data_IF_586395018395
#
_entry.id   IF_586395018395
#
_cell.length_a   1.000
_cell.length_b   1.000
_cell.length_c   1.000
_cell.angle_alpha   90.00
_cell.angle_beta   90.00
_cell.angle_gamma   90.00
#
_symmetry.space_group_name_H-M   'P 1'
#
loop_
_entity.id
_entity.type
_entity.pdbx_description
1 polymer ?
#
# COMPACT_ATOMS: atom_id res chain seq x y z
N UNK A 1 -16.07 8.32 -32.66
CA UNK A 1 -16.73 9.34 -31.44
C UNK A 1 -15.99 10.60 -31.43
N UNK A 2 -15.61 11.15 -32.31
CA UNK A 2 -14.97 12.85 -31.89
C UNK A 2 -14.35 13.19 -30.80
N UNK A 3 -13.55 12.55 -30.60
CA UNK A 3 -12.90 12.97 -29.23
C UNK A 3 -11.44 11.85 -29.54
N UNK A 4 -10.57 12.19 -29.64
CA UNK A 4 -9.64 11.72 -29.20
C UNK A 4 -8.44 10.75 -28.15
N UNK A 5 -9.08 9.90 -27.60
CA UNK A 5 -8.04 8.99 -26.23
C UNK A 5 -6.83 9.20 -26.56
N UNK A 6 -5.88 9.14 -25.37
CA UNK A 6 -4.49 9.45 -25.34
C UNK A 6 -3.59 8.73 -24.27
N UNK A 7 -3.08 7.74 -23.98
CA UNK A 7 -1.76 7.03 -23.54
C UNK A 7 -1.07 8.10 -23.03
N UNK A 8 -0.42 8.27 -21.44
CA UNK A 8 0.33 9.15 -20.87
C UNK A 8 1.80 9.06 -21.71
N UNK A 9 2.25 8.24 -22.57
CA UNK A 9 3.62 8.37 -23.49
C UNK A 9 2.91 8.63 -24.83
N UNK A 10 1.81 9.56 -25.32
CA UNK A 10 1.37 9.89 -26.53
C UNK A 10 2.41 10.26 -27.61
N UNK A 11 3.05 11.16 -26.50
CA UNK A 11 4.25 12.25 -27.35
C UNK A 11 5.49 11.35 -27.88
N UNK A 12 5.71 10.22 -26.66
CA UNK A 12 6.96 9.21 -27.50
C UNK A 12 6.36 8.05 -28.31
N UNK A 13 5.56 7.89 -28.83
CA UNK A 13 4.99 6.98 -29.55
C UNK A 13 3.87 5.82 -29.29
N UNK A 14 3.71 6.03 -27.93
CA UNK A 14 2.91 4.85 -27.44
C UNK A 14 3.47 4.19 -26.99
N UNK A 15 2.48 2.67 -26.98
CA UNK A 15 2.63 1.28 -26.67
C UNK A 15 3.06 0.60 -27.54
N UNK A 16 2.09 0.49 -28.93
CA UNK A 16 2.29 -0.08 -30.12
C UNK A 16 1.06 -1.05 -29.85
N UNK A 17 1.83 -2.56 -30.04
CA UNK A 17 0.77 -3.56 -29.77
C UNK A 17 1.25 -4.48 -28.35
N UNK A 18 0.11 -3.67 -27.47
CA UNK A 18 0.65 -4.93 -26.25
C UNK A 18 -1.09 -6.03 -25.76
N UNK A 19 -0.60 -6.32 -24.90
CA UNK A 19 -0.97 -8.00 -24.29
C UNK A 19 -2.27 -7.08 -23.23
N UNK A 20 -3.08 -7.85 -23.04
CA UNK A 20 -3.76 -7.57 -22.00
C UNK A 20 -3.60 -7.42 -20.88
N UNK A 21 -2.62 -7.99 -19.95
CA UNK A 21 -2.56 -7.91 -18.98
C UNK A 21 -1.39 -6.50 -18.73
N UNK A 22 -0.70 -6.27 -20.21
CA UNK A 22 0.09 -5.23 -20.06
C UNK A 22 -0.77 -3.73 -20.30
N UNK A 23 -2.22 -4.21 -20.98
CA UNK A 23 -2.98 -2.85 -20.85
C UNK A 23 -3.26 -1.89 -19.56
N UNK A 24 -3.26 -3.42 -18.43
CA UNK A 24 -3.17 -2.54 -17.04
C UNK A 24 -1.95 -2.53 -16.35
N UNK A 25 -0.99 -3.20 -16.63
CA UNK A 25 0.15 -2.96 -15.87
C UNK A 25 0.69 -1.63 -16.74
N UNK A 26 0.73 -1.23 -17.93
CA UNK A 26 1.08 0.41 -18.44
C UNK A 26 -0.21 1.59 -18.29
N UNK A 27 -1.37 1.25 -17.72
CA UNK A 27 -2.23 2.04 -17.55
C UNK A 27 -2.34 2.38 -18.55
N UNK A 28 -2.97 1.82 -20.25
CA UNK A 28 -3.29 2.15 -21.22
C UNK A 28 -4.59 2.63 -21.30
N UNK A 29 -4.97 3.87 -21.55
CA UNK A 29 -6.44 4.34 -21.76
C UNK A 29 -7.13 3.70 -23.11
N UNK A 30 -5.72 3.37 -23.91
CA UNK A 30 -6.63 3.18 -25.28
C UNK A 30 -6.89 1.71 -25.19
N UNK A 31 -6.26 1.03 -24.85
CA UNK A 31 -6.20 -0.42 -24.84
C UNK A 31 -7.42 -0.76 -23.96
N UNK A 32 -7.37 -0.22 -22.55
CA UNK A 32 -8.95 -0.52 -21.89
C UNK A 32 -10.13 0.04 -22.90
N UNK A 33 -10.18 1.35 -23.23
CA UNK A 33 -11.11 1.80 -24.06
C UNK A 33 -11.75 0.87 -25.20
N UNK A 34 -10.79 0.69 -25.36
CA UNK A 34 -11.34 -0.34 -27.18
C UNK A 34 -11.45 -1.82 -26.82
N UNK A 35 -11.12 -2.47 -25.91
CA UNK A 35 -11.37 -3.49 -25.05
C UNK A 35 -12.85 -3.50 -24.58
N UNK A 36 -13.63 -2.40 -23.79
CA UNK A 36 -14.60 -2.41 -23.48
C UNK A 36 -15.45 -1.63 -24.59
N UNK A 37 -15.33 -0.71 -25.32
CA UNK A 37 -16.04 -0.56 -26.81
C UNK A 37 -16.22 -1.68 -27.61
N UNK A 38 -14.98 -2.56 -28.06
CA UNK A 38 -15.26 -3.78 -28.91
C UNK A 38 -16.57 -4.92 -28.77
N UNK A 39 -16.11 -5.11 -27.24
CA UNK A 39 -17.29 -5.96 -26.67
C UNK A 39 -18.75 -5.10 -25.79
N UNK A 40 -18.42 -4.19 -25.47
CA UNK A 40 -19.93 -3.66 -25.11
C UNK A 40 -20.75 -2.67 -25.97
N UNK A 41 -20.00 -1.81 -26.56
CA UNK A 41 -20.94 -0.78 -27.53
C UNK A 41 -22.05 -0.74 -27.95
N UNK A 42 -22.59 -2.25 -28.39
CA UNK A 42 -23.84 -2.55 -29.00
C UNK A 42 -24.58 -2.53 -27.81
N UNK A 43 -24.59 -2.52 -26.55
CA UNK A 43 -24.84 -3.70 -25.51
C UNK A 43 -24.37 -2.66 -23.87
N UNK A 44 -23.72 -1.53 -23.95
CA UNK A 44 -23.42 -0.80 -22.57
C UNK A 44 -24.31 -1.15 -21.39
N UNK A 45 -25.63 -1.18 -21.37
CA UNK A 45 -26.32 -1.92 -20.18
C UNK A 45 -25.53 -3.25 -19.73
N UNK A 46 -24.91 -4.08 -20.75
CA UNK A 46 -24.28 -5.29 -19.82
C UNK A 46 -23.00 -5.13 -19.33
N UNK A 47 -22.24 -4.05 -19.47
CA UNK A 47 -21.15 -3.44 -19.05
C UNK A 47 -21.45 -3.08 -17.52
N UNK A 48 -22.76 -2.20 -17.57
CA UNK A 48 -23.26 -1.08 -16.24
C UNK A 48 -23.70 -2.66 -15.69
N UNK A 49 -23.87 -3.55 -15.77
CA UNK A 49 -24.72 -4.99 -15.26
C UNK A 49 -23.72 -5.82 -14.42
N UNK A 50 -22.19 -5.81 -15.25
CA UNK A 50 -21.14 -6.43 -14.96
C UNK A 50 -20.57 -5.75 -13.85
N UNK A 51 -20.11 -4.58 -14.10
CA UNK A 51 -19.69 -3.70 -12.36
C UNK A 51 -20.77 -3.39 -11.56
N UNK A 52 -22.03 -3.49 -11.14
CA UNK A 52 -22.72 -3.64 -10.23
C UNK A 52 -22.80 -5.43 -9.46
N UNK A 53 -22.87 -6.69 -10.77
CA UNK A 53 -22.68 -8.09 -10.31
C UNK A 53 -21.24 -8.35 -10.06
N UNK A 54 -20.13 -7.35 -9.88
CA UNK A 54 -18.72 -7.52 -9.30
C UNK A 54 -18.63 -6.68 -8.15
N UNK A 55 -19.60 -6.19 -7.69
CA UNK A 55 -19.55 -5.40 -6.48
C UNK A 55 -19.55 -3.98 -6.83
N UNK A 56 -19.01 -3.26 -7.81
CA UNK A 56 -19.05 -2.01 -8.44
C UNK A 56 -20.18 -1.39 -8.09
N UNK A 57 -20.24 -0.26 -7.49
CA UNK A 57 -21.37 0.92 -7.22
C UNK A 57 -22.32 0.20 -6.35
N UNK A 58 -22.24 -1.14 -5.58
CA UNK A 58 -23.38 -1.15 -4.26
C UNK A 58 -22.83 -0.12 -3.25
N UNK A 59 -24.26 0.69 -2.48
CA UNK A 59 -23.82 1.03 -1.44
C UNK A 59 -23.54 0.22 -0.23
N UNK A 60 -22.32 1.05 0.63
CA UNK A 60 -21.82 0.74 1.78
C UNK A 60 -22.52 0.85 3.14
N UNK A 61 -23.25 1.97 2.78
CA UNK A 61 -24.11 2.55 4.03
C UNK A 61 -22.89 2.63 4.94
N UNK A 62 -22.02 3.16 4.95
CA UNK A 62 -20.96 3.87 5.96
C UNK A 62 -21.32 4.50 7.11
N UNK A 63 -21.50 4.49 8.39
CA UNK A 63 -22.39 5.12 9.41
C UNK A 63 -21.27 6.33 9.60
N UNK A 64 -20.70 7.39 8.84
CA UNK A 64 -19.95 8.40 9.33
C UNK A 64 -20.57 9.54 8.06
N UNK A 65 -20.93 10.16 9.42
CA UNK A 65 -21.20 11.82 8.47
C UNK A 65 -20.66 12.09 7.44
N UNK A 66 -21.31 12.82 6.30
CA UNK A 66 -20.34 12.89 5.27
C UNK A 66 -20.17 12.58 4.25
N UNK A 67 -20.25 10.40 4.53
CA UNK A 67 -20.13 9.35 3.43
C UNK A 67 -21.18 9.44 2.55
N UNK A 68 -19.84 9.24 1.11
CA UNK A 68 -20.37 9.42 0.13
C UNK A 68 -20.33 7.94 -0.74
N UNK A 69 -21.96 7.65 -1.80
CA UNK A 69 -22.01 6.27 -2.11
C UNK A 69 -21.62 6.08 -3.45
N UNK A 70 -20.75 4.93 -3.74
CA UNK A 70 -20.21 4.76 -5.10
C UNK A 70 -21.92 5.22 -6.06
N UNK A 71 -21.70 5.78 -7.59
CA UNK A 71 -22.46 6.33 -8.10
C UNK A 71 -22.20 5.43 -9.51
N UNK A 72 -22.82 4.81 -10.21
CA UNK A 72 -22.16 4.21 -11.70
C UNK A 72 -23.48 4.53 -12.46
N UNK A 73 -23.52 5.59 -13.50
CA UNK A 73 -24.35 5.89 -14.31
C UNK A 73 -24.49 4.86 -15.26
N UNK A 74 -25.71 4.72 -15.38
CA UNK A 74 -26.63 3.86 -16.30
C UNK A 74 -27.59 4.19 -17.58
N UNK A 75 -27.67 3.83 -18.56
CA UNK A 75 -27.94 4.27 -19.91
C UNK A 75 -29.51 4.12 -19.67
N UNK A 76 -30.32 4.99 -19.98
CA UNK A 76 -31.84 4.86 -19.84
C UNK A 76 -31.88 3.86 -21.40
N UNK A 77 -33.39 3.29 -21.03
CA UNK A 77 -34.15 2.27 -22.16
C UNK A 77 -33.92 2.68 -23.60
N UNK A 78 -34.22 4.09 -23.46
CA UNK A 78 -34.48 4.96 -24.65
C UNK A 78 -33.49 5.56 -25.22
N UNK A 79 -31.66 5.37 -24.53
CA UNK A 79 -30.72 5.99 -24.72
C UNK A 79 -30.11 7.09 -24.91
N UNK A 80 -31.37 8.35 -23.82
CA UNK A 80 -31.65 9.50 -24.32
C UNK A 80 -30.26 10.03 -23.21
N UNK A 81 -29.43 9.17 -22.29
CA UNK A 81 -28.96 10.11 -21.36
C UNK A 81 -27.12 9.52 -21.94
N UNK A 82 -27.42 9.00 -22.91
CA UNK A 82 -26.03 8.02 -23.10
C UNK A 82 -25.41 8.49 -24.71
N UNK A 83 -24.29 8.87 -24.41
CA UNK A 83 -23.08 9.69 -25.78
C UNK A 83 -22.19 8.04 -26.12
N UNK A 84 -21.86 8.45 -27.59
CA UNK A 84 -21.15 7.63 -27.76
C UNK A 84 -19.64 7.49 -27.27
N UNK A 85 -19.55 8.40 -26.34
CA UNK A 85 -18.15 8.53 -25.73
C UNK A 85 -18.42 7.73 -24.45
N UNK A 86 -19.50 7.56 -23.83
CA UNK A 86 -19.85 7.54 -22.41
C UNK A 86 -19.11 6.44 -21.80
N UNK A 87 -19.46 5.27 -22.91
CA UNK A 87 -19.28 3.36 -22.88
C UNK A 87 -17.18 3.58 -22.51
N UNK A 88 -16.46 4.12 -23.38
CA UNK A 88 -15.34 4.85 -23.62
C UNK A 88 -14.12 5.27 -21.94
N UNK A 89 -15.03 6.14 -22.00
CA UNK A 89 -14.63 7.30 -20.82
C UNK A 89 -14.92 6.04 -19.55
N UNK A 90 -16.48 6.02 -19.14
CA UNK A 90 -16.25 5.00 -18.26
C UNK A 90 -15.41 3.85 -17.77
N UNK A 91 -14.99 3.34 -19.22
CA UNK A 91 -13.69 2.04 -18.92
C UNK A 91 -12.73 2.75 -18.35
N UNK A 92 -12.58 3.85 -17.98
CA UNK A 92 -11.49 4.28 -17.51
C UNK A 92 -11.47 5.12 -16.27
N UNK A 93 -13.09 5.14 -15.80
CA UNK A 93 -13.20 5.64 -14.46
C UNK A 93 -14.14 7.38 -14.76
N UNK A 94 -14.37 7.37 -15.49
CA UNK A 94 -15.28 8.56 -15.70
C UNK A 94 -16.43 7.94 -16.12
N UNK A 95 -17.82 9.09 -15.82
CA UNK A 95 -19.13 8.88 -15.89
C UNK A 95 -19.19 8.28 -14.54
N UNK A 96 -18.58 7.96 -13.37
CA UNK A 96 -18.34 7.16 -12.19
C UNK A 96 -18.23 8.22 -11.02
N UNK A 97 -18.71 7.88 -9.67
CA UNK A 97 -18.16 8.79 -8.51
C UNK A 97 -18.31 7.88 -7.69
N UNK A 98 -17.02 7.27 -7.23
CA UNK A 98 -16.54 6.31 -6.54
C UNK A 98 -15.77 6.88 -5.23
N UNK A 99 -16.25 7.33 -4.05
CA UNK A 99 -14.95 7.40 -2.56
C UNK A 99 -14.28 6.47 -2.76
N UNK A 100 -13.33 7.06 -2.18
CA UNK A 100 -12.01 5.89 -1.43
C UNK A 100 -12.38 4.99 -0.79
N UNK A 101 -13.05 4.48 -0.40
CA UNK A 101 -13.28 3.53 0.95
C UNK A 101 -14.34 2.69 -0.23
N UNK A 102 -14.82 3.38 -1.05
CA UNK A 102 -15.69 1.83 -2.10
C UNK A 102 -14.45 1.11 -2.87
N UNK A 103 -13.65 2.33 -3.65
CA UNK A 103 -12.53 1.45 -4.19
C UNK A 103 -11.58 0.44 -3.72
N UNK A 104 -11.35 0.74 -2.35
CA UNK A 104 -10.73 -0.23 -1.15
C UNK A 104 -11.46 -0.69 -0.88
N UNK A 105 -12.85 -0.94 -0.92
CA UNK A 105 -13.45 -2.26 -0.54
C UNK A 105 -13.18 -3.34 -2.17
N UNK A 106 -13.40 -2.99 -2.81
CA UNK A 106 -13.01 -3.80 -4.63
C UNK A 106 -11.88 -4.46 -4.24
N UNK A 107 -10.66 -3.64 -4.06
CA UNK A 107 -9.63 -4.07 -4.17
C UNK A 107 -9.24 -4.85 -2.67
N UNK A 108 -9.82 -4.65 -1.51
CA UNK A 108 -9.52 -5.49 -0.15
C UNK A 108 -11.06 -7.41 -0.80
N UNK A 109 -11.65 -7.17 -1.54
CA UNK A 109 -12.25 -8.19 -1.80
C UNK A 109 -11.73 -8.89 -2.87
N UNK A 110 -10.72 -8.42 -3.64
CA UNK A 110 -9.93 -9.32 -4.42
C UNK A 110 -8.58 -9.89 -3.75
N UNK A 111 -8.18 -9.28 -2.80
CA UNK A 111 -6.88 -9.60 -1.47
C UNK A 111 -7.63 -10.72 -0.86
N UNK A 112 -8.77 -10.54 -0.53
CA UNK A 112 -9.71 -11.48 -0.07
C UNK A 112 -10.34 -13.13 -0.88
N UNK A 113 -9.71 -13.14 -1.71
CA UNK A 113 -10.17 -14.64 -2.40
C UNK A 113 -11.83 -14.24 -3.02
N UNK A 114 -11.56 -13.12 -3.75
CA UNK A 114 -12.89 -12.53 -4.16
C UNK A 114 -14.27 -12.49 -3.30
N UNK A 115 -13.84 -12.67 -1.67
CA UNK A 115 -15.24 -12.20 -0.99
C UNK A 115 -15.17 -11.01 -0.69
N UNK A 116 -16.32 -10.39 -0.86
CA UNK A 116 -16.39 -8.88 -0.57
C UNK A 116 -17.34 -8.43 0.87
N UNK A 117 -16.25 -7.67 1.71
CA UNK A 117 -17.14 -7.38 3.16
C UNK A 117 -17.42 -5.93 3.44
N UNK A 118 -18.23 -5.45 4.05
CA UNK A 118 -18.64 -4.15 4.64
C UNK A 118 -17.72 -3.79 5.16
N UNK A 119 -17.21 -2.86 4.74
CA UNK A 119 -16.08 -1.64 5.79
C UNK A 119 -16.82 -1.39 7.06
N UNK A 120 -15.85 -2.00 8.54
CA UNK A 120 -16.08 -2.14 9.86
C UNK A 120 -15.74 -1.08 10.29
N UNK A 121 -15.66 -0.06 11.09
CA UNK A 121 -14.98 0.75 11.95
C UNK A 121 -15.10 0.80 13.50
N UNK A 122 -15.96 -0.07 13.75
CA UNK A 122 -16.04 -0.74 15.27
C UNK A 122 -16.25 -1.91 15.18
N UNK A 123 -14.94 -2.80 16.04
CA UNK A 123 -15.33 -4.23 16.44
C UNK A 123 -16.18 -4.60 17.52
N UNK A 124 -15.89 -3.97 18.64
CA UNK A 124 -16.81 -3.95 19.45
C UNK A 124 -17.01 -3.31 20.47
N UNK A 125 -17.85 -3.00 21.76
CA UNK A 125 -18.21 -1.75 22.84
C UNK A 125 -18.05 -3.04 24.02
N UNK A 126 -16.87 -1.91 24.49
CA UNK A 126 -15.94 -2.96 25.74
C UNK A 126 -16.74 -1.94 27.04
N UNK A 127 -17.19 -2.32 28.22
CA UNK A 127 -17.86 -2.17 29.45
C UNK A 127 -16.87 -2.47 30.82
N UNK A 128 -15.99 -1.91 31.58
CA UNK A 128 -14.92 -2.27 32.39
C UNK A 128 -14.44 -4.10 31.73
N UNK A 129 -13.97 -3.74 30.24
CA UNK A 129 -13.13 -4.89 30.24
C UNK A 129 -13.99 -5.92 29.53
N UNK A 130 -15.85 -5.69 29.36
CA UNK A 130 -16.02 -6.89 29.14
C UNK A 130 -16.93 -6.45 27.67
N UNK A 131 -16.69 -7.41 26.69
CA UNK A 131 -17.34 -7.08 25.61
C UNK A 131 -19.14 -7.15 25.69
N UNK A 132 -19.46 -5.73 25.74
CA UNK A 132 -21.13 -5.25 25.99
C UNK A 132 -21.48 -5.49 24.42
N UNK A 133 -21.27 -5.28 23.39
CA UNK A 133 -21.56 -5.46 22.16
C UNK A 133 -20.43 -5.34 20.69
N UNK A 134 -20.63 -6.74 20.33
CA UNK A 134 -20.07 -6.67 19.20
C UNK A 134 -20.76 -6.70 18.05
N UNK A 135 -19.58 -6.08 16.79
CA UNK A 135 -19.93 -6.17 15.23
C UNK A 135 -19.38 -7.05 14.24
N UNK A 136 -20.29 -7.68 13.99
CA UNK A 136 -20.17 -9.14 12.96
C UNK A 136 -19.36 -8.76 11.79
N UNK A 137 -18.52 -10.12 11.12
CA UNK A 137 -18.15 -9.17 9.81
C UNK A 137 -19.63 -9.92 8.85
N UNK A 138 -19.59 -8.40 8.06
CA UNK A 138 -21.17 -8.19 7.10
C UNK A 138 -20.33 -8.83 5.50
N UNK A 139 -20.92 -9.97 5.07
CA UNK A 139 -20.24 -10.13 3.69
C UNK A 139 -21.47 -9.49 3.02
N UNK A 140 -20.82 -8.48 1.54
CA UNK A 140 -21.76 -7.88 0.65
C UNK A 140 -22.13 -9.00 -0.35
N UNK A 141 -20.97 -9.66 -0.78
CA UNK A 141 -20.66 -10.52 -1.65
C UNK A 141 -19.87 -11.54 -1.16
N UNK A 142 -20.02 -12.80 -1.74
CA UNK A 142 -19.23 -14.28 -1.28
C UNK A 142 -18.31 -14.44 -2.49
N UNK A 143 -18.65 -13.62 -3.23
CA UNK A 143 -17.51 -13.86 -4.99
C UNK A 143 -18.21 -13.00 -5.97
N UNK A 144 -16.98 -12.28 -5.86
CA UNK A 144 -16.58 -10.97 -7.28
C UNK A 144 -16.86 -11.30 -8.64
N UNK A 145 -15.62 -12.74 -8.73
CA UNK A 145 -15.47 -13.05 -10.17
C UNK A 145 -15.14 -15.06 -10.08
N UNK A 146 -15.22 -15.48 -11.64
CA UNK A 146 -14.81 -16.67 -11.30
C UNK A 146 -12.86 -16.65 -10.38
N UNK A 147 -12.63 -17.79 -9.97
CA UNK A 147 -11.49 -18.11 -9.49
C UNK A 147 -10.24 -17.89 -10.27
N UNK A 148 -10.19 -18.14 -11.53
CA UNK A 148 -9.45 -17.97 -12.50
C UNK A 148 -9.43 -16.72 -12.86
N UNK A 149 -10.63 -15.87 -12.95
CA UNK A 149 -10.55 -14.42 -13.60
C UNK A 149 -9.55 -13.65 -12.09
N UNK A 150 -10.07 -14.16 -10.80
CA UNK A 150 -9.35 -13.37 -9.56
C UNK A 150 -7.88 -13.48 -9.55
N UNK A 151 -7.46 -15.17 -9.93
CA UNK A 151 -5.71 -15.31 -10.18
C UNK A 151 -5.10 -14.60 -11.14
N UNK A 152 -5.58 -14.38 -12.40
CA UNK A 152 -5.19 -13.96 -13.46
C UNK A 152 -4.76 -12.06 -12.96
N UNK A 153 -6.16 -11.54 -12.26
CA UNK A 153 -6.33 -10.39 -11.87
C UNK A 153 -4.71 -10.21 -10.67
N UNK A 154 -4.79 -10.74 -9.78
CA UNK A 154 -3.89 -10.57 -8.72
C UNK A 154 -2.43 -10.65 -9.27
N UNK A 155 -2.32 -11.68 -10.17
CA UNK A 155 -1.34 -11.84 -10.92
C UNK A 155 -0.94 -10.02 -11.70
N UNK A 156 -1.93 -9.53 -12.44
CA UNK A 156 -1.47 -8.78 -12.85
C UNK A 156 -1.55 -7.32 -12.32
N UNK A 157 -2.19 -7.12 -10.89
CA UNK A 157 -2.24 -6.19 -10.41
C UNK A 157 -0.85 -6.44 -9.25
N UNK A 158 0.39 -7.50 -9.28
CA UNK A 158 1.17 -8.13 -8.71
C UNK A 158 2.42 -7.51 -9.74
N UNK A 159 2.18 -7.41 -11.15
CA UNK A 159 2.89 -6.94 -12.37
C UNK A 159 2.80 -5.44 -12.12
N UNK A 160 1.77 -4.62 -12.14
CA UNK A 160 1.57 -2.95 -11.83
C UNK A 160 2.86 -2.93 -11.00
N UNK A 161 2.87 -3.42 -9.94
CA UNK A 161 3.81 -2.79 -8.70
C UNK A 161 5.48 -3.84 -9.41
N UNK A 162 5.77 -4.52 -9.82
CA UNK A 162 6.83 -5.26 -10.23
C UNK A 162 7.58 -4.68 -11.56
N UNK A 163 7.10 -4.25 -12.15
CA UNK A 163 7.20 -3.83 -13.73
C UNK A 163 6.45 -3.18 -14.31
N UNK A 164 5.55 -2.77 -13.94
CA UNK A 164 4.53 -1.60 -14.43
C UNK A 164 4.54 0.08 -14.09
N UNK A 165 3.87 1.09 -13.99
CA UNK A 165 3.55 2.28 -13.18
C UNK A 165 3.36 1.94 -11.76
N UNK A 166 3.07 0.90 -11.00
CA UNK A 166 3.16 0.93 -9.58
C UNK A 166 4.63 0.68 -8.89
N UNK A 167 5.31 0.98 -9.44
CA UNK A 167 7.27 0.38 -8.76
C UNK A 167 7.45 1.37 -7.63
N UNK A 168 7.03 2.55 -7.75
CA UNK A 168 7.23 3.06 -6.56
C UNK A 168 6.68 2.56 -5.02
N UNK A 169 5.24 2.01 -5.19
CA UNK A 169 4.29 1.45 -4.38
C UNK A 169 5.43 -0.28 -3.68
N UNK A 170 6.18 -0.17 -4.47
CA UNK A 170 6.57 -1.64 -3.92
C UNK A 170 7.29 -1.72 -2.33
N UNK A 171 7.59 -2.59 -2.02
CA UNK A 171 8.43 -3.02 -0.79
C UNK A 171 9.89 -4.55 -0.64
N UNK A 172 10.73 -3.91 -0.14
CA UNK A 172 11.85 -4.82 -0.42
C UNK A 172 11.52 -5.97 0.49
N UNK A 173 10.91 -6.51 1.32
CA UNK A 173 10.22 -7.23 1.98
C UNK A 173 9.44 -8.20 1.76
N UNK A 174 8.73 -7.49 1.26
CA UNK A 174 7.63 -8.41 0.28
C UNK A 174 7.03 -7.79 -0.74
N UNK A 175 6.10 -8.70 -1.58
CA UNK A 175 5.39 -8.24 -2.79
C UNK A 175 4.47 -7.07 -2.21
N UNK A 176 3.66 -6.37 -2.97
CA UNK A 176 2.50 -5.66 -3.48
C UNK A 176 1.93 -6.11 -4.58
N UNK A 177 0.93 -6.01 -4.15
CA UNK A 177 -0.24 -5.68 -5.49
C UNK A 177 -1.26 -4.13 -4.92
N UNK A 178 -1.43 -3.95 -6.66
CA UNK A 178 -2.31 -2.69 -6.62
C UNK A 178 -2.00 -2.02 -8.24
N UNK A 179 -2.96 -0.75 -7.73
CA UNK A 179 -3.19 0.07 -9.40
C UNK A 179 -3.14 1.49 -8.80
N UNK A 180 -2.55 2.41 -9.71
CA UNK A 180 -2.27 3.81 -10.02
C UNK A 180 -3.43 4.29 -10.73
N UNK A 181 -3.67 5.23 -10.40
CA UNK A 181 -5.01 6.18 -10.73
C UNK A 181 -4.58 7.79 -10.59
N UNK A 182 -5.24 8.54 -11.65
CA UNK A 182 -5.07 9.99 -12.08
C UNK A 182 -6.29 10.25 -12.70
N UNK A 183 -7.05 10.49 -11.97
CA UNK A 183 -7.98 11.49 -12.59
C UNK A 183 -8.37 13.26 -12.86
N UNK A 184 -8.58 13.37 -13.45
CA UNK A 184 -9.16 15.10 -13.20
C UNK A 184 -10.55 15.44 -12.42
N UNK A 185 -10.21 15.97 -12.42
CA UNK A 185 -11.70 16.87 -11.33
C UNK A 185 -12.35 18.06 -11.96
N UNK A 186 -13.14 17.65 -12.36
CA UNK A 186 -14.14 18.73 -12.57
C UNK A 186 -14.42 19.85 -11.79
N UNK A 187 -14.54 21.41 -11.96
CA UNK A 187 -14.37 22.51 -11.41
C UNK A 187 -15.79 22.78 -11.61
N UNK A 188 -16.81 22.76 -10.99
CA UNK A 188 -17.84 23.22 -10.90
C UNK A 188 -18.89 23.16 -12.75
N UNK A 189 -19.20 24.48 -12.96
CA UNK A 189 -19.46 24.99 -14.11
C UNK A 189 -19.04 24.68 -15.42
N UNK A 190 -17.07 24.90 -15.15
CA UNK A 190 -15.98 25.34 -16.13
C UNK A 190 -15.86 23.68 -16.10
N UNK A 191 -16.76 23.26 -15.99
CA UNK A 191 -15.68 21.14 -16.26
C UNK A 191 -14.35 21.39 -16.17
N UNK A 192 -14.02 20.42 -16.97
CA UNK A 192 -12.29 20.30 -16.67
C UNK A 192 -11.46 21.37 -17.05
N UNK A 193 -11.87 22.34 -17.23
CA UNK A 193 -10.80 23.71 -17.82
C UNK A 193 -11.02 24.94 -17.38
N UNK A 194 -12.13 24.74 -15.87
CA UNK A 194 -12.51 26.23 -15.24
C UNK A 194 -11.51 26.46 -14.23
N UNK A 195 -9.88 26.84 -14.71
CA UNK A 195 -8.81 27.35 -14.00
C UNK A 195 -7.68 26.42 -14.12
N UNK A 196 -6.80 26.82 -13.02
CA UNK A 196 -6.09 25.68 -12.82
C UNK A 196 -6.10 23.94 -12.66
N UNK A 197 -6.10 23.29 -13.78
CA UNK A 197 -6.42 21.87 -13.63
C UNK A 197 -5.83 21.30 -12.18
N UNK A 198 -7.50 20.22 -11.67
CA UNK A 198 -6.89 19.63 -10.29
C UNK A 198 -7.26 18.29 -10.91
N UNK A 199 -6.40 17.78 -10.19
CA UNK A 199 -6.08 15.72 -10.42
C UNK A 199 -6.78 15.43 -8.78
N UNK A 200 -7.41 14.08 -9.14
CA UNK A 200 -7.23 13.10 -7.79
C UNK A 200 -6.58 11.90 -8.56
N UNK A 201 -5.16 11.56 -7.49
CA UNK A 201 -4.33 10.64 -7.45
C UNK A 201 -4.56 9.88 -6.86
N UNK A 202 -4.07 8.89 -7.21
CA UNK A 202 -4.15 7.67 -6.09
C UNK A 202 -3.06 6.03 -5.98
N UNK A 203 -2.78 5.73 -5.51
CA UNK A 203 -2.74 4.21 -5.20
C UNK A 203 -3.24 3.29 -4.18
N UNK A 204 -3.81 2.67 -5.25
CA UNK A 204 -4.72 1.55 -4.56
C UNK A 204 -4.54 0.17 -4.39
N UNK A 205 -3.89 -0.79 -3.46
CA UNK A 205 -3.48 -1.78 -3.24
C UNK A 205 -3.50 -2.86 -2.02
N UNK A 206 -2.80 -4.09 -1.63
CA UNK A 206 -2.80 -5.01 -0.86
C UNK A 206 -1.10 -5.40 -0.89
N UNK A 207 -1.15 -6.24 0.62
CA UNK A 207 -0.08 -6.64 0.81
C UNK A 207 -0.05 -7.38 1.78
N UNK A 208 1.33 -8.36 2.06
CA UNK A 208 1.79 -8.91 1.00
C UNK A 208 0.52 -9.75 -0.06
N UNK A 209 1.42 -9.36 -1.10
CA UNK A 209 0.64 -9.99 -2.54
C UNK A 209 0.22 -11.47 -2.64
N UNK A 210 1.44 -12.21 -2.22
CA UNK A 210 1.19 -13.83 -2.24
C UNK A 210 0.15 -14.51 -0.90
N UNK A 211 0.01 -13.52 0.31
CA UNK A 211 -0.96 -14.00 1.59
C UNK A 211 -1.62 -12.90 2.25
N UNK A 212 -2.44 -12.38 1.28
CA UNK A 212 -2.91 -10.51 1.70
C UNK A 212 -3.58 -10.34 3.32
N UNK A 213 -2.60 -9.40 4.24
CA UNK A 213 -3.02 -9.04 5.33
C UNK A 213 -3.72 -7.89 5.00
N UNK A 214 -3.40 -7.37 4.74
CA UNK A 214 -3.89 -5.68 5.18
C UNK A 214 -4.48 -4.92 2.94
N UNK A 215 -4.85 -3.89 3.36
CA UNK A 215 -5.23 -3.14 2.24
C UNK A 215 -4.94 -1.96 2.36
N UNK A 216 -4.71 -0.73 1.51
CA UNK A 216 -4.63 0.28 1.32
C UNK A 216 -4.93 1.50 0.67
N UNK A 217 -5.45 2.32 0.77
CA UNK A 217 -5.45 3.61 -0.42
C UNK A 217 -4.36 4.80 -0.12
N UNK A 218 -4.34 5.79 -0.73
CA UNK A 218 -3.44 6.88 -1.16
C UNK A 218 -4.02 7.64 -1.91
N UNK A 219 -4.70 8.66 -1.38
CA UNK A 219 -5.40 9.38 -2.30
C UNK A 219 -5.47 11.03 -1.98
N UNK A 220 -4.79 11.89 -2.95
CA UNK A 220 -4.08 13.08 -2.83
C UNK A 220 -4.74 14.17 -3.78
N UNK A 221 -5.83 15.02 -3.68
CA UNK A 221 -6.27 15.85 -4.27
C UNK A 221 -4.57 17.06 -4.91
N UNK A 222 -4.52 17.22 -5.80
CA UNK A 222 -3.21 17.88 -6.47
C UNK A 222 -3.52 19.16 -7.80
N UNK A 223 -2.87 20.28 -7.48
CA UNK A 223 -3.45 21.29 -8.95
C UNK A 223 -1.73 20.92 -9.69
N UNK A 224 -2.45 21.10 -11.07
CA UNK A 224 -1.55 21.36 -11.72
C UNK A 224 -0.80 20.01 -11.97
N UNK A 225 0.47 19.98 -12.94
CA UNK A 225 1.42 18.70 -13.74
C UNK A 225 2.62 18.88 -12.71
N UNK A 226 3.13 17.61 -12.22
CA UNK A 226 2.93 16.43 -12.62
C UNK A 226 2.25 16.03 -11.87
N UNK A 227 1.26 15.36 -12.21
CA UNK A 227 0.41 14.39 -11.38
C UNK A 227 0.43 13.45 -11.79
N UNK A 228 1.13 12.48 -10.78
CA UNK A 228 0.90 10.92 -10.80
C UNK A 228 0.88 10.30 -10.02
N UNK A 229 -0.55 9.41 -9.77
CA UNK A 229 -0.43 7.92 -8.72
C UNK A 229 0.49 7.59 -7.98
N UNK A 230 1.11 7.08 -9.19
CA UNK A 230 2.37 6.29 -8.82
C UNK A 230 3.80 6.66 -8.03
N UNK A 231 3.72 8.07 -8.97
CA UNK A 231 4.98 8.87 -8.37
C UNK A 231 4.92 9.63 -7.55
N UNK A 232 3.27 9.87 -6.62
CA UNK A 232 3.08 10.75 -5.41
C UNK A 232 2.84 9.99 -4.63
N UNK A 233 1.63 8.68 -4.89
CA UNK A 233 1.26 7.87 -3.48
C UNK A 233 1.78 7.00 -3.53
N UNK A 234 2.57 6.43 -4.58
CA UNK A 234 3.16 4.85 -4.34
C UNK A 234 4.47 4.80 -3.16
N UNK A 235 5.39 6.16 -3.62
CA UNK A 235 5.80 6.36 -2.03
C UNK A 235 5.66 5.93 -0.38
N UNK A 236 4.26 7.06 -0.48
CA UNK A 236 3.48 7.09 0.33
C UNK A 236 2.55 5.62 1.19
N UNK A 237 2.80 5.37 -0.12
CA UNK A 237 1.73 3.57 0.23
C UNK A 237 2.89 2.95 0.72
N UNK A 238 4.25 2.66 0.29
CA UNK A 238 5.16 2.33 0.67
C UNK A 238 5.40 1.94 2.08
N UNK A 239 5.51 3.32 2.28
CA UNK A 239 6.17 3.89 3.79
C UNK A 239 5.25 2.96 4.73
N UNK A 240 3.98 3.73 4.61
CA UNK A 240 2.91 2.77 5.23
C UNK A 240 2.94 1.54 5.38
N UNK A 241 2.79 0.48 4.32
CA UNK A 241 2.94 -1.01 4.27
C UNK A 241 4.17 -1.41 4.99
N UNK A 242 5.72 -0.85 4.77
CA UNK A 242 6.54 -1.02 5.34
C UNK A 242 6.25 -1.27 7.35
N UNK A 243 5.56 0.05 7.73
CA UNK A 243 5.53 0.46 8.68
C UNK A 243 4.30 -0.45 9.33
N UNK A 244 3.27 -0.77 8.66
CA UNK A 244 2.20 -1.74 9.25
C UNK A 244 2.33 -3.59 9.32
N UNK A 245 3.55 -3.45 8.59
CA UNK A 245 4.38 -4.77 8.07
C UNK A 245 5.09 -4.89 9.57
N UNK A 246 6.19 -4.11 9.60
CA UNK A 246 6.69 -4.28 10.67
C UNK A 246 6.03 -4.61 12.18
N UNK A 247 4.82 -3.09 12.46
CA UNK A 247 4.54 -3.69 13.45
C UNK A 247 3.64 -5.06 13.65
N UNK A 248 3.00 -5.40 12.74
CA UNK A 248 2.13 -6.70 12.12
C UNK A 248 3.20 -7.81 12.88
N UNK A 249 4.35 -8.02 12.20
CA UNK A 249 5.23 -9.02 12.61
C UNK A 249 5.22 -9.48 14.56
N UNK A 250 5.57 -8.24 15.13
CA UNK A 250 5.66 -7.72 16.63
C UNK A 250 4.19 -8.62 16.86
N UNK A 251 3.06 -8.25 16.57
CA UNK A 251 2.28 -8.61 17.04
C UNK A 251 1.17 -10.41 17.30
N UNK A 252 1.93 -11.19 15.46
CA UNK A 252 1.81 -12.28 15.30
C UNK A 252 2.72 -13.38 16.41
N UNK A 253 4.26 -12.52 16.52
CA UNK A 253 4.82 -13.61 17.48
C UNK A 253 4.39 -13.53 19.08
N UNK A 254 3.46 -12.60 19.76
CA UNK A 254 2.93 -12.90 20.34
C UNK A 254 1.62 -13.60 20.79
N UNK A 255 1.25 -14.30 19.33
CA UNK A 255 -0.38 -15.10 18.88
C UNK A 255 -0.01 -16.67 18.77
N UNK A 256 1.37 -16.58 18.53
CA UNK A 256 1.79 -17.92 18.11
C UNK A 256 3.03 -18.53 18.72
N UNK A 257 2.50 -19.66 19.58
CA UNK A 257 3.30 -20.91 20.38
C UNK A 257 3.25 -21.31 19.00
N UNK A 258 4.75 -21.71 18.59
CA UNK A 258 4.77 -22.81 18.28
C UNK A 258 5.38 -22.01 16.38
N UNK A 259 6.59 -22.58 15.88
CA UNK A 259 7.47 -22.39 14.43
C UNK A 259 7.24 -21.71 13.51
N UNK A 260 6.91 -20.24 13.42
CA UNK A 260 6.90 -19.08 12.55
C UNK A 260 8.66 -18.54 12.64
N UNK A 261 9.24 -18.61 11.70
CA UNK A 261 10.63 -17.76 11.53
C UNK A 261 9.75 -16.20 12.10
N UNK A 262 10.78 -15.90 13.29
CA UNK A 262 11.00 -14.65 13.89
C UNK A 262 11.25 -13.66 12.51
N UNK A 263 10.74 -12.88 12.15
CA UNK A 263 11.73 -11.40 11.90
C UNK A 263 12.74 -10.64 12.84
N UNK A 264 13.91 -11.12 12.77
CA UNK A 264 14.39 -9.72 13.61
C UNK A 264 15.30 -8.99 12.72
N UNK A 265 15.15 -7.70 13.45
CA UNK A 265 15.45 -6.20 12.12
C UNK A 265 17.14 -6.24 11.88
N UNK A 266 17.47 -5.75 10.73
CA UNK A 266 19.20 -5.25 11.53
C UNK A 266 18.81 -4.58 12.56
N UNK A 267 19.80 -4.86 13.21
CA UNK A 267 19.97 -3.90 14.00
C UNK A 267 21.42 -3.04 14.55
N UNK A 268 21.51 -1.76 14.50
CA UNK A 268 23.14 -1.09 14.56
C UNK A 268 23.96 -1.45 15.76
N UNK A 269 24.80 -1.27 15.78
CA UNK A 269 25.58 -1.68 16.80
C UNK A 269 25.57 -0.12 17.54
N UNK A 270 26.41 -0.32 18.85
CA UNK A 270 26.44 0.92 19.53
C UNK A 270 25.99 0.51 20.79
N UNK A 271 25.15 1.51 21.73
CA UNK A 271 24.98 1.03 23.34
C UNK A 271 23.93 -0.20 23.45
N UNK A 272 24.47 -1.20 23.72
CA UNK A 272 23.87 -2.40 23.97
C UNK A 272 22.51 -2.48 24.85
N UNK A 273 22.71 -1.66 25.76
CA UNK A 273 21.99 -1.64 27.14
C UNK A 273 20.51 -1.02 26.59
N UNK A 274 20.83 0.25 25.51
CA UNK A 274 19.79 0.43 25.22
C UNK A 274 18.97 -0.10 23.76
N UNK A 275 19.74 -0.53 23.26
CA UNK A 275 19.43 -1.78 22.29
C UNK A 275 18.71 -2.70 23.15
N UNK A 276 18.95 -3.23 24.37
CA UNK A 276 18.75 -4.48 24.91
C UNK A 276 16.90 -3.53 25.56
N UNK A 277 16.92 -2.40 26.03
CA UNK A 277 15.06 -1.85 26.64
C UNK A 277 14.55 -2.10 25.37
N UNK A 278 15.63 -1.40 24.04
CA UNK A 278 14.22 -1.49 22.56
C UNK A 278 13.89 -2.78 22.24
N UNK A 279 14.99 -3.96 22.21
CA UNK A 279 14.55 -5.31 22.14
C UNK A 279 13.15 -5.83 22.80
N UNK A 280 13.51 -5.12 24.22
CA UNK A 280 12.48 -5.76 24.86
C UNK A 280 10.63 -5.20 25.20
N UNK A 281 11.33 -3.94 25.38
CA UNK A 281 9.96 -3.35 24.67
C UNK A 281 9.08 -3.95 23.48
N UNK A 282 10.11 -4.19 22.65
CA UNK A 282 9.42 -4.50 21.20
C UNK A 282 8.69 -5.78 21.04
N UNK A 283 9.72 -6.62 22.04
CA UNK A 283 9.25 -8.13 21.83
C UNK A 283 10.33 -8.45 21.08
N UNK A 284 11.44 -8.28 20.81
CA UNK A 284 12.07 -9.45 19.91
C UNK A 284 13.04 -9.77 20.58
N UNK A 285 12.98 -11.41 20.79
CA UNK A 285 14.10 -12.42 21.47
C UNK A 285 15.37 -11.81 21.04
N UNK A 286 16.27 -12.27 22.18
CA UNK A 286 17.35 -11.48 22.35
C UNK A 286 18.58 -12.46 22.97
N UNK A 287 19.65 -12.35 22.85
CA UNK A 287 20.87 -13.21 23.92
C UNK A 287 22.09 -11.88 24.37
N UNK A 288 22.32 -11.91 25.10
CA UNK A 288 23.28 -11.24 25.52
C UNK A 288 24.55 -11.89 25.97
N UNK A 289 25.86 -11.44 26.01
CA UNK A 289 27.01 -12.18 26.79
C UNK A 289 27.89 -11.76 27.84
N UNK A 290 27.10 -10.42 28.18
CA UNK A 290 27.57 -9.91 29.60
C UNK A 290 26.24 -10.03 30.72
N UNK A 291 26.88 -9.94 32.08
CA UNK A 291 26.19 -9.73 33.02
C UNK A 291 25.70 -8.71 33.02
N UNK A 292 24.27 -8.51 34.02
CA UNK A 292 23.53 -6.99 34.33
C UNK A 292 23.98 -6.71 35.70
N UNK A 293 24.98 -7.46 36.45
CA UNK A 293 25.54 -6.72 37.52
C UNK A 293 26.22 -5.71 37.54
N UNK A 294 26.76 -5.12 36.22
CA UNK A 294 27.51 -3.90 36.31
C UNK A 294 26.77 -2.50 36.15
N UNK A 295 26.48 -2.50 37.48
CA UNK A 295 25.42 -1.16 37.87
C UNK A 295 25.82 0.49 36.82
N UNK A 296 24.70 0.24 35.86
CA UNK A 296 24.19 1.70 34.93
C UNK A 296 25.44 2.25 34.47
N UNK A 297 26.24 1.24 33.74
CA UNK A 297 27.30 1.55 33.11
C UNK A 297 26.74 1.67 31.59
N UNK A 298 27.07 2.36 30.42
CA UNK A 298 27.17 1.80 28.70
C UNK A 298 27.87 0.94 28.80
N UNK A 299 27.30 0.04 28.00
CA UNK A 299 28.09 -1.36 27.79
C UNK A 299 27.78 -1.54 25.85
N UNK A 300 28.87 -0.80 25.17
CA UNK A 300 29.27 -0.36 24.08
C UNK A 300 29.08 -2.34 23.45
N UNK A 301 29.04 -2.22 22.03
CA UNK A 301 29.27 -3.49 21.68
C UNK A 301 28.19 -3.54 20.10
N UNK A 302 28.46 -5.03 19.31
CA UNK A 302 27.79 -5.12 18.27
C UNK A 302 26.73 -6.27 18.45
N UNK A 303 25.60 -6.05 17.62
CA UNK A 303 24.44 -6.36 17.61
C UNK A 303 24.67 -7.46 16.33
N UNK A 304 23.92 -8.89 16.60
CA UNK A 304 24.34 -9.86 15.36
C UNK A 304 23.28 -10.87 15.39
N UNK A 305 22.72 -10.84 13.82
CA UNK A 305 21.70 -11.11 14.24
C UNK A 305 21.48 -12.91 13.95
N UNK A 306 21.50 -13.48 14.35
CA UNK A 306 21.15 -15.01 14.66
C UNK A 306 19.97 -15.43 14.28
N UNK A 307 19.80 -15.65 13.15
CA UNK A 307 17.89 -16.42 12.68
C UNK A 307 17.34 -15.64 13.45
N UNK A 308 16.47 -16.46 14.57
CA UNK A 308 15.22 -15.62 14.80
C UNK A 308 15.59 -14.48 16.23
N UNK A 309 16.96 -14.29 15.87
CA UNK A 309 17.45 -13.96 17.75
C UNK A 309 18.19 -13.19 17.61
N UNK A 310 18.61 -11.73 18.04
CA UNK A 310 19.55 -10.76 18.06
C UNK A 310 20.44 -11.11 18.74
N UNK A 311 21.76 -11.61 18.44
CA UNK A 311 22.89 -11.79 19.91
C UNK A 311 23.40 -10.25 20.18
N UNK A 312 23.45 -9.78 21.38
CA UNK A 312 23.83 -8.33 21.70
C UNK A 312 25.71 -8.97 22.58
N UNK A 313 26.31 -8.55 21.69
CA UNK A 313 28.17 -8.57 22.56
C UNK A 313 28.56 -7.06 22.88
N UNK A 314 28.81 -7.39 23.98
CA UNK A 314 29.84 -6.42 24.71
C UNK A 314 30.99 -6.21 24.04
N UNK A 315 31.11 -4.73 23.92
CA UNK A 315 33.02 -4.45 23.70
C UNK A 315 34.01 -4.57 24.58
N UNK A 316 34.45 -5.79 24.69
CA UNK A 316 35.87 -5.41 25.94
C UNK A 316 37.11 -5.13 25.07
N UNK A 317 37.19 -4.36 24.37
CA UNK A 317 38.59 -3.96 23.55
C UNK A 317 39.21 -2.85 24.69
N UNK A 318 40.15 -2.99 25.01
CA UNK A 318 40.82 -2.46 25.84
C UNK A 318 40.88 -1.10 25.72
N UNK A 319 41.27 0.06 26.72
CA UNK A 319 41.06 1.44 26.59
C UNK A 319 42.05 2.10 25.85
N UNK A 320 42.96 1.56 25.89
CA UNK A 320 44.29 1.46 24.86
C UNK A 320 44.32 1.39 23.31
N UNK A 321 42.87 0.62 23.33
CA UNK A 321 42.91 0.52 22.10
C UNK A 321 42.20 0.95 21.28
N UNK A 322 41.91 1.82 19.63
CA UNK A 322 40.73 2.20 19.06
C UNK A 322 40.03 1.36 18.74
N UNK A 323 38.94 1.25 19.25
CA UNK A 323 37.89 0.75 19.04
C UNK A 323 37.07 0.73 17.26
N UNK A 324 36.56 -0.58 17.17
CA UNK A 324 36.01 -0.82 15.91
C UNK A 324 34.62 -0.36 15.63
N UNK A 325 34.28 1.05 15.34
CA UNK A 325 32.98 1.80 15.45
C UNK A 325 32.00 1.68 13.91
N UNK A 326 32.70 0.87 13.65
CA UNK A 326 32.30 0.52 11.64
C UNK A 326 30.70 -0.48 12.37
N UNK A 327 29.77 0.07 11.50
CA UNK A 327 28.05 -0.42 11.84
C UNK A 327 27.39 0.13 13.17
N UNK A 328 27.87 1.46 13.73
CA UNK A 328 27.56 1.74 14.22
C UNK A 328 27.20 3.48 13.84
N UNK A 329 25.84 4.09 14.52
CA UNK A 329 25.23 5.28 14.42
C UNK A 329 26.24 6.38 14.55
N UNK A 330 26.19 7.51 13.39
CA UNK A 330 27.42 8.78 13.49
C UNK A 330 27.79 8.95 15.18
N UNK A 331 26.45 9.50 15.66
CA UNK A 331 26.39 10.33 17.00
C UNK A 331 27.26 8.95 17.81
N UNK A 332 26.94 7.29 18.25
CA UNK A 332 27.53 6.57 18.89
C UNK A 332 28.26 6.46 18.38
N UNK A 333 29.06 6.40 17.78
CA UNK A 333 30.80 5.98 16.82
C UNK A 333 31.40 7.40 17.50
N UNK A 334 31.13 8.99 17.57
CA UNK A 334 31.90 10.13 17.74
C UNK A 334 32.40 9.56 19.59
N UNK A 335 30.47 9.38 19.85
CA UNK A 335 30.58 9.48 21.77
C UNK A 335 31.74 8.24 22.01
N UNK A 336 31.65 7.10 21.59
CA UNK A 336 32.47 5.77 21.73
C UNK A 336 34.43 6.08 21.41
N UNK A 337 34.22 7.37 20.51
CA UNK A 337 36.05 7.76 20.25
C UNK A 337 36.49 8.74 21.24
N UNK A 338 35.36 9.91 21.53
CA UNK A 338 35.59 10.43 22.38
C UNK A 338 35.76 10.33 23.41
N UNK A 339 35.15 9.55 24.17
CA UNK A 339 34.88 8.75 25.58
C UNK A 339 36.28 8.06 25.65
N UNK A 340 37.14 7.86 24.72
CA UNK A 340 38.64 6.85 25.04
C UNK A 340 39.22 8.37 24.62
N UNK A 341 39.55 9.44 24.31
CA UNK A 341 40.35 10.53 24.51
C UNK A 341 40.97 10.93 22.74
N UNK A 342 40.17 10.13 21.74
CA UNK A 342 40.22 10.60 20.54
C UNK A 342 39.60 11.76 20.02
N UNK A 343 40.24 12.73 19.25
CA UNK A 343 39.62 13.66 18.79
C UNK A 343 38.97 13.16 17.38
N UNK A 344 37.29 13.77 17.06
CA UNK A 344 36.62 13.09 16.31
C UNK A 344 36.40 13.73 14.80
N UNK A 345 36.67 13.83 13.58
CA UNK A 345 35.80 14.75 12.40
C UNK A 345 35.79 14.24 11.54
N UNK A 346 33.79 14.40 11.40
CA UNK A 346 32.67 13.33 10.33
C UNK A 346 33.20 14.06 8.91
N UNK A 347 33.24 13.24 8.19
CA UNK A 347 33.49 13.65 6.57
C UNK A 347 32.39 12.73 5.97
N UNK A 348 31.60 13.12 5.24
CA UNK A 348 30.32 12.49 4.37
C UNK A 348 29.24 13.20 4.14
N UNK A 349 28.48 12.95 3.15
CA UNK A 349 27.40 12.60 3.03
C UNK A 349 26.35 12.54 4.01
N UNK A 350 25.06 13.50 5.04
CA UNK A 350 24.31 12.91 5.44
C UNK A 350 23.10 12.64 4.69
#
# INVERSE_FOLDING_TARGET
HGRVMKDHNWRRGGYGRISVPEVLMYSSNIGVSRLIDDNYKDHPEKFVDGLYREGVGIPLNIPLMGSGEPRVRRPKKDGSNWSKTALPWMSIGYETQMPPIATLTFYNAIANGGKMVRPRFVKAVRKNGEIVREFPVEVIKERICSPKTLNDIQEILEMVVSKGLGKKAGCKDFKVSGKTGTAQVAQGRGGYHGGRMKYLISFCGYYPSDRPKYSCIVAIQKSGLPASGGGHCGPVFSEIAQSVMAKGVYRDVSEASDSASVFVPDVLDGDMNATRAVLKELDIPFRQDWSTDKGGKSVWGKAVNSGNVVTLRGDNTPMEIVPDVKGMGAKDAVYMLESRGLKVKLEGVG
#
